data_IF_319563908543
#
_entry.id   IF_319563908543
#
_cell.length_a   1.000
_cell.length_b   1.000
_cell.length_c   1.000
_cell.angle_alpha   90.00
_cell.angle_beta   90.00
_cell.angle_gamma   90.00
#
_symmetry.space_group_name_H-M   'P 1'
#
loop_
_entity.id
_entity.type
_entity.pdbx_description
1 polymer ?
#
# COMPACT_ATOMS: atom_id res chain seq x y z
N UNK A 1 2.85 -70.53 -20.27
CA UNK A 1 2.87 -69.10 -19.57
C UNK A 1 2.98 -68.98 -18.18
N UNK A 2 4.03 -69.24 -17.82
CA UNK A 2 4.68 -68.63 -16.16
C UNK A 2 4.50 -67.72 -15.60
N UNK A 3 3.43 -67.38 -14.52
CA UNK A 3 3.27 -65.63 -13.77
C UNK A 3 4.12 -66.66 -12.73
N UNK A 4 5.15 -65.45 -12.98
CA UNK A 4 6.29 -64.76 -12.08
C UNK A 4 4.96 -64.41 -10.98
N UNK A 5 5.07 -64.75 -9.75
CA UNK A 5 4.21 -64.17 -8.60
C UNK A 5 5.70 -63.66 -8.08
N UNK A 6 5.63 -61.92 -7.96
CA UNK A 6 6.55 -61.09 -7.16
C UNK A 6 6.65 -61.02 -5.91
N UNK A 7 6.70 -61.92 -5.27
CA UNK A 7 6.86 -61.84 -3.40
C UNK A 7 8.03 -60.97 -3.51
N UNK A 8 7.12 -59.75 -2.51
CA UNK A 8 7.91 -58.67 -1.83
C UNK A 8 8.34 -59.24 -0.52
N UNK A 9 9.76 -59.09 0.21
CA UNK A 9 10.21 -59.33 0.99
C UNK A 9 9.30 -58.45 2.59
N UNK A 10 8.71 -59.27 3.36
CA UNK A 10 7.90 -58.17 4.22
C UNK A 10 9.34 -58.66 5.55
N UNK A 11 9.92 -57.72 5.43
CA UNK A 11 11.47 -57.64 6.46
C UNK A 11 10.92 -56.42 7.02
N UNK A 12 10.50 -56.60 8.33
CA UNK A 12 10.31 -55.65 9.17
C UNK A 12 11.69 -55.71 9.71
N UNK A 13 11.95 -54.55 9.55
CA UNK A 13 13.54 -54.25 10.38
C UNK A 13 13.31 -53.58 11.52
N UNK A 14 13.23 -54.14 12.91
CA UNK A 14 12.90 -53.57 13.98
C UNK A 14 14.02 -52.32 13.79
N UNK A 15 13.88 -50.95 14.07
CA UNK A 15 14.28 -49.60 14.15
C UNK A 15 14.64 -49.60 15.78
N UNK A 16 15.95 -50.00 15.93
CA UNK A 16 16.60 -49.73 17.11
C UNK A 16 17.47 -48.59 17.21
N UNK A 17 16.31 -47.48 16.68
CA UNK A 17 16.38 -46.13 16.95
C UNK A 17 15.68 -45.62 18.41
N UNK A 18 16.53 -45.34 19.43
CA UNK A 18 15.85 -44.97 21.05
C UNK A 18 15.93 -43.42 20.47
N UNK A 19 13.60 -43.10 20.12
CA UNK A 19 14.46 -41.63 19.88
C UNK A 19 14.60 -40.99 21.15
N UNK A 20 15.80 -39.67 21.06
CA UNK A 20 15.74 -39.41 22.19
C UNK A 20 15.03 -38.05 23.03
N UNK A 21 13.93 -37.94 22.34
CA UNK A 21 12.91 -37.47 22.56
C UNK A 21 11.69 -38.37 23.72
N UNK A 22 12.28 -38.28 24.98
CA UNK A 22 11.90 -38.47 26.58
C UNK A 22 11.60 -36.95 27.05
N UNK A 23 10.08 -36.65 26.02
CA UNK A 23 9.63 -35.28 26.47
C UNK A 23 10.51 -34.93 28.07
N UNK A 24 11.06 -33.77 27.85
CA UNK A 24 11.80 -33.55 29.54
C UNK A 24 10.78 -32.75 29.63
N UNK A 25 9.87 -33.29 30.60
CA UNK A 25 8.71 -32.36 31.83
C UNK A 25 9.36 -30.98 31.50
N UNK A 26 8.52 -30.26 30.93
CA UNK A 26 8.58 -28.75 30.83
C UNK A 26 8.13 -28.56 32.60
N UNK A 27 9.11 -28.32 32.67
CA UNK A 27 9.18 -27.34 34.05
C UNK A 27 8.13 -25.99 33.88
N UNK A 28 7.23 -25.97 34.97
CA UNK A 28 6.05 -24.82 34.71
C UNK A 28 6.65 -23.67 34.55
N UNK A 29 6.48 -22.93 33.32
CA UNK A 29 7.15 -21.60 32.70
C UNK A 29 6.87 -20.76 34.14
N UNK A 30 7.53 -20.25 35.07
CA UNK A 30 7.18 -19.63 35.85
C UNK A 30 6.76 -17.94 35.10
N UNK A 31 6.98 -17.84 34.17
CA UNK A 31 6.77 -16.85 33.79
C UNK A 31 5.84 -16.73 32.61
N UNK A 32 4.38 -16.97 32.80
CA UNK A 32 2.98 -16.87 32.30
C UNK A 32 3.19 -16.05 30.86
N UNK A 33 2.75 -16.30 29.15
CA UNK A 33 3.07 -15.43 28.31
C UNK A 33 2.20 -13.66 28.77
N UNK A 34 1.09 -14.24 29.66
CA UNK A 34 0.45 -12.99 30.01
C UNK A 34 1.59 -12.27 30.50
N UNK A 35 2.28 -12.63 31.71
CA UNK A 35 2.90 -11.76 32.47
C UNK A 35 4.37 -11.42 31.80
N UNK A 36 4.73 -11.97 30.99
CA UNK A 36 6.05 -11.43 29.93
C UNK A 36 5.33 -9.96 29.48
N UNK A 37 3.99 -10.42 28.86
CA UNK A 37 3.34 -9.41 27.78
C UNK A 37 2.81 -8.13 28.98
N UNK A 38 2.86 -8.34 30.32
CA UNK A 38 2.36 -6.88 30.63
C UNK A 38 3.84 -6.40 31.28
N UNK A 39 4.57 -7.09 31.49
CA UNK A 39 5.98 -6.84 31.41
C UNK A 39 6.72 -5.65 30.37
N UNK A 40 5.87 -5.96 29.17
CA UNK A 40 6.42 -5.30 28.18
C UNK A 40 5.37 -4.00 27.93
N UNK A 41 4.06 -4.49 28.66
CA UNK A 41 3.23 -2.87 28.73
C UNK A 41 3.58 -2.22 29.91
N UNK A 42 4.44 -2.35 31.26
CA UNK A 42 4.49 -1.69 31.68
C UNK A 42 5.81 -0.71 31.55
N UNK A 43 6.85 -1.62 30.62
CA UNK A 43 7.69 -0.62 30.08
C UNK A 43 7.22 0.51 28.88
N UNK A 44 6.33 0.47 28.34
CA UNK A 44 5.64 1.34 27.30
C UNK A 44 4.73 2.24 28.31
N UNK A 45 4.26 1.97 29.49
CA UNK A 45 3.86 3.01 30.26
C UNK A 45 4.47 4.21 29.89
N UNK A 46 3.61 5.13 29.16
CA UNK A 46 4.32 6.63 28.62
C UNK A 46 4.19 7.10 30.56
N UNK A 47 5.36 7.53 31.10
CA UNK A 47 5.31 8.05 32.36
C UNK A 47 5.35 9.63 31.98
N UNK A 48 5.27 10.42 30.90
CA UNK A 48 4.57 11.74 30.82
C UNK A 48 4.04 11.70 29.64
N UNK A 49 2.33 12.22 29.95
CA UNK A 49 1.33 12.99 28.86
C UNK A 49 1.93 13.18 27.99
N UNK A 50 1.81 12.73 26.72
CA UNK A 50 2.43 13.41 25.55
C UNK A 50 1.89 15.06 25.56
N UNK A 51 2.87 16.26 25.22
CA UNK A 51 2.98 17.41 25.53
C UNK A 51 2.39 17.24 23.52
N UNK A 52 0.88 17.78 23.79
CA UNK A 52 0.14 18.54 22.65
C UNK A 52 1.67 19.50 21.94
N UNK A 53 2.51 19.37 20.61
CA UNK A 53 3.09 20.50 20.44
C UNK A 53 2.00 21.38 20.38
N UNK A 54 2.14 22.45 20.83
CA UNK A 54 1.45 23.42 20.64
C UNK A 54 1.70 24.47 19.24
N UNK A 55 0.73 23.72 18.38
CA UNK A 55 0.75 24.40 16.76
C UNK A 55 1.07 25.75 17.27
N UNK A 56 2.61 26.47 16.91
CA UNK A 56 3.38 27.59 16.64
C UNK A 56 2.64 28.57 16.12
N UNK A 57 1.75 27.96 14.48
CA UNK A 57 1.37 28.72 13.39
C UNK A 57 0.19 29.32 13.70
N UNK A 58 -0.35 30.29 14.58
CA UNK A 58 -1.38 31.07 14.41
C UNK A 58 -1.93 31.43 13.12
N UNK A 59 -2.30 31.00 11.91
CA UNK A 59 -2.40 31.63 11.14
C UNK A 59 -2.83 30.09 9.82
N UNK A 60 -2.27 28.74 10.25
CA UNK A 60 -2.57 27.86 9.38
C UNK A 60 -3.48 27.34 8.86
N UNK A 61 -4.33 27.25 7.91
CA UNK A 61 -5.15 27.03 7.27
C UNK A 61 -5.88 25.72 8.09
N UNK A 62 -7.35 25.79 8.11
CA UNK A 62 -7.80 24.63 8.91
C UNK A 62 -7.80 22.99 8.49
N UNK A 63 -7.00 22.61 7.77
CA UNK A 63 -6.51 21.53 7.19
C UNK A 63 -5.66 21.17 7.70
N UNK A 64 -4.88 21.16 8.61
CA UNK A 64 -4.04 20.31 9.33
C UNK A 64 -4.09 19.03 9.82
N UNK A 65 -4.38 18.61 9.28
CA UNK A 65 -4.24 16.51 9.32
C UNK A 65 -2.84 16.37 8.83
N UNK A 66 -1.79 16.49 9.64
CA UNK A 66 -0.36 16.38 9.40
C UNK A 66 -0.24 15.22 9.33
N UNK A 67 -0.35 14.90 7.58
CA UNK A 67 0.68 13.84 7.35
C UNK A 67 2.01 13.83 7.32
N UNK A 68 2.77 13.41 7.71
CA UNK A 68 4.32 13.56 7.48
C UNK A 68 5.02 13.72 5.97
N UNK A 69 3.98 13.28 4.72
CA UNK A 69 4.19 13.22 3.20
C UNK A 69 4.06 14.47 2.75
N UNK A 70 4.65 15.27 2.69
CA UNK A 70 5.20 16.15 1.37
C UNK A 70 3.69 17.12 1.57
N UNK A 71 3.91 18.46 1.12
CA UNK A 71 2.81 19.54 1.29
C UNK A 71 1.92 18.98 -0.33
N UNK A 72 0.75 19.59 -0.16
CA UNK A 72 -0.62 19.18 -1.56
C UNK A 72 0.09 20.27 -2.67
N UNK A 73 0.73 20.06 -3.92
CA UNK A 73 0.87 21.04 -4.34
C UNK A 73 0.17 21.04 -5.91
N UNK A 74 -1.08 21.15 -5.87
CA UNK A 74 -2.05 20.99 -6.69
C UNK A 74 -2.35 22.84 -7.04
N UNK A 75 -2.68 22.95 -5.95
CA UNK A 75 -2.65 24.78 -6.01
C UNK A 75 -1.84 25.56 -6.65
N UNK A 76 -0.41 25.13 -6.67
CA UNK A 76 0.66 25.81 -7.26
C UNK A 76 0.75 25.01 -8.89
N UNK A 77 -0.05 24.13 -9.06
CA UNK A 77 0.20 23.88 -10.55
C UNK A 77 -1.08 24.73 -11.41
N UNK A 78 -0.34 25.79 -12.69
CA UNK A 78 -1.35 25.62 -13.58
C UNK A 78 -2.48 24.67 -13.99
N UNK A 79 -3.46 25.13 -14.60
CA UNK A 79 -4.21 24.19 -15.41
C UNK A 79 -3.26 23.46 -17.28
N UNK A 80 -2.38 24.21 -17.43
CA UNK A 80 -1.74 23.49 -18.11
C UNK A 80 -1.18 22.42 -18.15
N UNK A 81 -0.55 22.62 -16.68
CA UNK A 81 0.47 21.88 -15.98
C UNK A 81 -0.47 20.52 -15.50
N UNK A 82 -1.91 20.93 -15.06
CA UNK A 82 -2.09 19.71 -14.47
C UNK A 82 -3.00 18.69 -15.96
N UNK A 83 -3.03 19.74 -16.64
CA UNK A 83 -3.67 18.86 -18.03
C UNK A 83 -2.36 17.97 -19.02
N UNK A 84 -1.40 18.57 -19.01
CA UNK A 84 -0.30 17.99 -19.55
C UNK A 84 0.18 16.51 -18.49
N UNK A 85 0.32 16.32 -17.05
CA UNK A 85 0.18 15.40 -16.27
C UNK A 85 -0.67 14.37 -16.53
N UNK A 86 -2.08 14.79 -16.58
CA UNK A 86 -3.31 14.15 -17.29
C UNK A 86 -2.73 13.38 -18.43
N UNK A 87 -2.31 14.31 -19.66
CA UNK A 87 -1.97 13.55 -20.67
C UNK A 87 -0.32 12.46 -20.95
N UNK A 88 0.11 12.83 -20.35
CA UNK A 88 1.86 11.89 -19.78
C UNK A 88 1.16 10.44 -19.25
N UNK A 89 -0.25 10.47 -17.82
CA UNK A 89 -0.29 9.24 -17.60
C UNK A 89 -1.66 8.66 -18.51
N UNK A 90 -2.26 8.77 -19.23
CA UNK A 90 -3.19 8.70 -20.84
C UNK A 90 -2.64 7.91 -21.41
N UNK A 91 -1.18 7.87 -21.69
CA UNK A 91 -0.41 7.19 -22.72
C UNK A 91 -0.13 5.80 -22.18
N UNK A 92 -0.26 5.47 -20.55
CA UNK A 92 0.32 4.40 -20.54
C UNK A 92 -1.47 3.67 -19.87
N UNK A 93 -2.07 4.39 -19.90
CA UNK A 93 -3.59 3.82 -19.62
C UNK A 93 -4.15 2.58 -20.58
N UNK A 94 -4.24 1.25 -19.95
CA UNK A 94 -4.91 0.57 -20.79
C UNK A 94 -6.23 0.71 -20.73
N UNK A 95 -6.69 1.19 -21.89
CA UNK A 95 -8.39 1.46 -21.88
C UNK A 95 -9.43 0.09 -22.66
N UNK A 96 -10.48 0.16 -21.88
CA UNK A 96 -10.97 -0.77 -21.80
C UNK A 96 -12.64 -0.02 -22.44
N UNK A 97 -12.33 0.01 -23.49
CA UNK A 97 -13.78 1.28 -24.39
C UNK A 97 -15.03 -0.21 -24.29
N UNK A 98 -15.25 -0.97 -23.94
CA UNK A 98 -16.46 -1.93 -23.34
C UNK A 98 -16.85 -2.37 -22.64
N UNK A 99 -16.45 -1.94 -21.10
CA UNK A 99 -16.48 -1.24 -20.40
C UNK A 99 -17.55 -0.66 -19.95
N UNK A 100 -18.34 -1.03 -18.70
CA UNK A 100 -19.36 -0.28 -18.56
C UNK A 100 -18.91 1.43 -17.87
N UNK A 101 -19.97 2.49 -18.27
CA UNK A 101 -19.55 3.63 -18.16
C UNK A 101 -18.14 4.27 -18.16
N UNK A 102 -17.18 3.70 -19.45
CA UNK A 102 -15.83 3.52 -19.91
C UNK A 102 -16.13 5.55 -20.29
N UNK A 103 -16.85 5.68 -21.07
CA UNK A 103 -17.09 7.01 -21.31
C UNK A 103 -17.12 8.33 -20.48
N UNK A 104 -17.85 8.22 -19.36
CA UNK A 104 -18.33 8.76 -18.61
C UNK A 104 -16.87 8.41 -17.15
N UNK A 105 -15.76 7.61 -17.16
CA UNK A 105 -15.31 7.14 -15.96
C UNK A 105 -14.45 8.36 -15.98
N UNK A 106 -14.34 8.89 -14.07
CA UNK A 106 -13.85 9.94 -13.51
C UNK A 106 -13.23 9.71 -12.51
N UNK A 107 -11.91 9.47 -12.07
CA UNK A 107 -10.98 8.86 -11.27
C UNK A 107 -10.06 10.12 -10.26
N UNK A 108 -10.66 10.70 -9.22
CA UNK A 108 -9.80 11.64 -8.59
C UNK A 108 -8.81 10.72 -7.42
N UNK A 109 -7.21 10.66 -8.47
CA UNK A 109 -6.20 10.82 -7.18
C UNK A 109 -5.56 10.93 -6.80
N UNK A 110 -4.87 10.46 -5.68
CA UNK A 110 -3.95 11.45 -4.72
C UNK A 110 -2.65 10.76 -5.24
N UNK A 111 -1.36 11.32 -5.69
CA UNK A 111 0.14 10.72 -6.22
C UNK A 111 1.06 11.31 -5.04
N UNK A 112 1.45 10.61 -4.32
CA UNK A 112 3.25 11.07 -4.09
C UNK A 112 3.97 11.17 -4.54
N UNK A 113 4.82 11.98 -5.50
CA UNK A 113 5.81 11.76 -5.82
C UNK A 113 7.06 12.29 -5.08
N UNK A 114 8.25 11.79 -5.40
CA UNK A 114 9.63 12.08 -4.68
C UNK A 114 10.18 13.42 -5.33
N UNK A 115 11.14 13.43 -4.85
CA UNK A 115 11.89 14.48 -4.67
C UNK A 115 12.18 15.19 -6.41
N UNK A 116 12.42 14.05 -7.55
CA UNK A 116 12.88 13.90 -8.58
C UNK A 116 11.10 13.71 -9.72
N UNK A 117 10.19 13.93 -9.30
CA UNK A 117 8.67 13.85 -9.71
C UNK A 117 8.52 12.34 -9.99
N UNK A 118 9.15 11.57 -9.58
CA UNK A 118 8.49 9.91 -10.12
C UNK A 118 7.71 9.76 -9.01
N UNK A 119 6.19 9.47 -9.74
CA UNK A 119 5.00 8.88 -8.79
C UNK A 119 5.19 7.43 -7.94
N UNK A 120 5.34 7.61 -6.83
CA UNK A 120 5.81 6.17 -5.76
C UNK A 120 4.43 5.45 -5.07
N UNK A 121 4.05 6.26 -5.00
CA UNK A 121 2.35 6.03 -4.39
C UNK A 121 1.41 6.67 -4.96
N UNK A 122 0.19 5.87 -5.21
CA UNK A 122 -1.16 5.88 -5.43
C UNK A 122 -2.43 6.13 -4.87
N UNK A 123 -2.91 7.54 -3.91
CA UNK A 123 -4.32 7.01 -3.69
C UNK A 123 -5.67 7.01 -4.29
N UNK A 124 -6.65 6.58 -4.18
CA UNK A 124 -7.89 7.23 -3.87
C UNK A 124 -7.80 8.24 -3.82
N UNK A 125 -8.87 8.82 -4.01
CA UNK A 125 -9.77 9.83 -3.04
C UNK A 125 -11.06 9.24 -2.67
N UNK A 126 -11.73 9.95 -1.50
CA UNK A 126 -12.78 9.42 -0.67
C UNK A 126 -13.81 8.93 -1.61
N UNK A 127 -14.11 9.82 -2.35
CA UNK A 127 -15.24 9.63 -3.27
C UNK A 127 -15.39 8.78 -5.10
N UNK A 128 -13.56 8.68 -4.82
CA UNK A 128 -13.28 7.28 -5.92
C UNK A 128 -13.62 5.63 -5.21
N UNK A 129 -13.20 6.01 -4.02
CA UNK A 129 -13.14 4.44 -3.11
C UNK A 129 -14.38 4.58 -3.13
N UNK A 130 -15.20 5.48 -2.68
CA UNK A 130 -16.45 5.05 -2.73
C UNK A 130 -17.23 4.16 -3.50
N UNK A 131 -16.79 4.78 -4.80
CA UNK A 131 -17.79 4.28 -6.13
C UNK A 131 -17.03 2.74 -6.56
N UNK A 132 -15.81 2.70 -5.95
CA UNK A 132 -14.67 1.46 -6.53
C UNK A 132 -15.53 0.62 -5.30
N UNK A 133 -16.42 0.90 -3.99
CA UNK A 133 -16.75 0.04 -3.60
C UNK A 133 -18.00 -0.60 -3.58
N UNK A 134 -18.56 0.66 -4.59
CA UNK A 134 -20.65 -0.12 -4.91
C UNK A 134 -19.93 -0.57 -6.49
N UNK A 135 -18.83 -0.39 -7.12
CA UNK A 135 -19.17 -0.54 -8.99
C UNK A 135 -17.93 -1.42 -8.81
N UNK A 136 -18.00 -2.91 -9.09
CA UNK A 136 -16.85 -3.58 -9.49
C UNK A 136 -16.29 -2.84 -11.54
N UNK A 137 -16.68 -2.50 -11.82
CA UNK A 137 -16.48 -2.13 -12.92
C UNK A 137 -15.74 -0.84 -12.96
N UNK A 138 -16.28 -0.06 -12.22
CA UNK A 138 -15.57 1.24 -12.05
C UNK A 138 -14.45 1.24 -11.40
N UNK A 139 -14.38 -0.08 -10.29
CA UNK A 139 -13.02 -0.40 -9.86
C UNK A 139 -11.95 -0.79 -10.44
N UNK A 140 -12.22 -1.74 -11.71
CA UNK A 140 -11.24 -1.93 -13.09
C UNK A 140 -10.74 -0.80 -13.70
N UNK A 141 -11.57 -0.01 -13.89
CA UNK A 141 -11.01 0.86 -14.64
C UNK A 141 -10.16 2.29 -13.61
N UNK A 142 -10.75 2.24 -12.52
CA UNK A 142 -9.72 3.00 -11.52
C UNK A 142 -8.53 2.31 -11.29
N UNK A 143 -8.38 1.51 -11.07
CA UNK A 143 -7.14 0.20 -10.48
C UNK A 143 -5.66 0.22 -12.13
N UNK A 144 -6.53 0.45 -13.22
CA UNK A 144 -6.19 0.39 -14.36
C UNK A 144 -5.02 2.22 -14.37
N UNK A 145 -6.05 3.06 -13.92
CA UNK A 145 -5.55 4.35 -14.08
C UNK A 145 -4.06 4.59 -13.08
N UNK A 146 -4.82 4.07 -11.60
CA UNK A 146 -3.44 3.46 -10.66
C UNK A 146 -1.87 2.87 -11.44
N UNK A 147 -2.55 1.76 -12.28
CA UNK A 147 -1.33 1.21 -12.94
C UNK A 147 -0.38 2.16 -13.78
N UNK A 148 -1.42 3.22 -14.62
CA UNK A 148 -0.64 3.83 -15.20
C UNK A 148 0.17 4.82 -14.76
N UNK A 149 -0.49 5.06 -13.86
CA UNK A 149 0.42 6.20 -13.02
C UNK A 149 1.91 6.23 -12.56
N UNK A 150 1.68 4.60 -11.84
CA UNK A 150 2.86 3.52 -11.39
C UNK A 150 3.64 2.99 -12.48
N UNK A 151 3.16 3.05 -13.52
CA UNK A 151 4.16 2.61 -14.81
C UNK A 151 5.48 3.08 -15.05
N UNK A 152 6.48 2.42 -15.14
CA UNK A 152 7.68 2.74 -15.32
C UNK A 152 8.23 4.03 -16.30
N UNK A 153 6.75 3.38 -17.26
CA UNK A 153 7.08 4.84 -18.78
C UNK A 153 6.68 5.79 -18.26
N UNK A 154 5.61 6.10 -17.72
CA UNK A 154 4.51 7.06 -17.09
C UNK A 154 4.64 7.81 -15.90
N UNK A 155 5.36 6.88 -14.99
CA UNK A 155 5.59 7.22 -13.36
C UNK A 155 6.50 8.71 -13.10
N UNK A 156 7.08 9.15 -14.73
CA UNK A 156 7.89 10.10 -14.56
C UNK A 156 6.99 11.51 -14.93
N UNK A 157 6.51 12.23 -13.70
CA UNK A 157 5.33 13.07 -13.98
C UNK A 157 6.17 14.45 -14.42
N UNK A 158 5.10 15.23 -15.84
CA UNK A 158 6.21 16.46 -15.87
C UNK A 158 5.54 17.50 -14.94
N UNK A 159 6.39 17.52 -14.03
CA UNK A 159 6.59 18.79 -12.40
C UNK A 159 7.37 19.25 -12.84
N UNK A 160 7.12 20.84 -13.02
CA UNK A 160 7.69 21.91 -12.83
C UNK A 160 8.88 21.78 -11.51
N UNK A 161 10.05 21.86 -12.26
CA UNK A 161 11.47 21.79 -11.14
C UNK A 161 11.26 22.98 -9.91
N UNK A 162 11.25 24.12 -10.17
CA UNK A 162 10.69 24.83 -8.51
C UNK A 162 9.75 23.64 -7.20
N UNK A 163 9.00 22.94 -8.05
CA UNK A 163 7.93 22.34 -7.16
C UNK A 163 8.58 20.99 -6.85
N UNK A 164 9.76 20.51 -7.67
CA UNK A 164 10.44 19.09 -7.60
C UNK A 164 11.52 19.75 -6.10
N UNK A 165 12.02 18.29 -5.90
CA UNK A 165 13.17 18.49 -4.55
C UNK A 165 12.98 18.29 -3.46
N UNK A 166 11.76 17.80 -2.86
CA UNK A 166 11.32 16.54 -1.89
C UNK A 166 9.88 16.19 -2.32
N UNK A 167 9.71 15.15 -1.32
CA UNK A 167 8.70 14.60 -1.45
C UNK A 167 7.27 15.19 -1.20
N UNK A 168 6.30 15.04 -2.58
CA UNK A 168 4.94 16.38 -2.40
C UNK A 168 3.99 15.45 -2.70
N UNK A 169 2.59 15.73 -2.88
CA UNK A 169 1.21 15.13 -2.83
C UNK A 169 0.50 15.95 -4.04
N UNK A 170 0.25 15.35 -4.55
CA UNK A 170 -0.36 16.11 -6.25
C UNK A 170 -1.68 15.20 -6.20
N UNK A 171 -2.73 16.24 -6.38
CA UNK A 171 -4.05 15.63 -6.43
C UNK A 171 -4.70 15.96 -7.78
N UNK A 172 -5.29 15.05 -8.86
CA UNK A 172 -5.35 15.42 -10.07
C UNK A 172 -6.84 13.98 -10.68
N UNK A 173 -7.17 15.09 -10.93
CA UNK A 173 -8.33 14.32 -11.64
C UNK A 173 -8.16 12.91 -13.02
N UNK A 174 -8.23 12.15 -13.31
CA UNK A 174 -8.12 11.23 -14.80
C UNK A 174 -8.97 11.42 -15.43
N UNK A 175 -9.14 11.34 -16.11
CA UNK A 175 -9.93 11.08 -17.32
C UNK A 175 -9.04 10.22 -17.95
N UNK A 176 -9.91 8.96 -19.13
CA UNK A 176 -9.36 8.08 -20.31
C UNK A 176 -9.47 9.21 -21.37
#
# INVERSE_FOLDING_TARGET
MTQQTDTLPDTVVPSHITQPNKARKSEPDTHSMLETLDMFRADQKQTHAPKARANPLAGGAPNGGGSPVGSNITGSLSVGQQKAIGASVRRCYSEDTAAKDYASFVAHLVVTVDATGEARIVQFAPETQARMNADASYRALAERARAAVLSPTCAKLPIPQELLGQTRQLKFVFRP
#
